data_IF_118502690943
#
_entry.id   IF_118502690943
#
_cell.length_a   1.000
_cell.length_b   1.000
_cell.length_c   1.000
_cell.angle_alpha   90.00
_cell.angle_beta   90.00
_cell.angle_gamma   90.00
#
_symmetry.space_group_name_H-M   'P 1'
#
loop_
_entity.id
_entity.type
_entity.pdbx_description
1 polymer ?
#
# COMPACT_ATOMS: atom_id res chain seq x y z
N UNK A 1 -37.39 -6.68 38.22
CA UNK A 1 -36.07 -6.29 37.92
C UNK A 1 -35.04 -6.80 38.05
N UNK A 2 -34.73 -8.08 38.44
CA UNK A 2 -33.73 -8.91 37.64
C UNK A 2 -34.12 -9.88 36.46
N UNK A 3 -35.11 -9.40 35.88
CA UNK A 3 -34.83 -9.87 34.45
C UNK A 3 -34.40 -9.10 33.59
N UNK A 4 -34.97 -7.58 33.35
CA UNK A 4 -33.50 -6.41 32.73
C UNK A 4 -32.44 -6.94 32.95
N UNK A 5 -31.93 -7.22 33.88
CA UNK A 5 -30.50 -7.63 34.22
C UNK A 5 -29.94 -8.55 33.62
N UNK A 6 -30.22 -9.58 33.39
CA UNK A 6 -29.83 -10.69 32.53
C UNK A 6 -30.26 -10.15 31.06
N UNK A 7 -31.57 -9.94 30.67
CA UNK A 7 -31.64 -9.56 29.04
C UNK A 7 -30.35 -8.45 28.94
N UNK A 8 -29.95 -7.19 30.12
CA UNK A 8 -28.74 -6.85 29.61
C UNK A 8 -27.57 -7.43 29.59
N UNK A 9 -27.47 -8.26 30.43
CA UNK A 9 -25.54 -9.25 30.84
C UNK A 9 -25.87 -9.91 29.65
N UNK A 10 -26.94 -10.68 29.11
CA UNK A 10 -27.14 -11.69 27.89
C UNK A 10 -26.53 -10.75 26.47
N UNK A 11 -27.13 -9.88 26.60
CA UNK A 11 -27.18 -9.04 25.56
C UNK A 11 -25.73 -7.89 25.30
N UNK A 12 -24.88 -7.81 26.48
CA UNK A 12 -23.28 -7.34 26.62
C UNK A 12 -22.57 -8.84 26.14
N UNK A 13 -23.34 -9.85 26.78
CA UNK A 13 -22.21 -10.69 26.44
C UNK A 13 -22.05 -11.25 25.30
N UNK A 14 -23.58 -11.21 24.51
CA UNK A 14 -23.50 -11.71 22.80
C UNK A 14 -22.84 -10.46 21.89
N UNK A 15 -23.06 -8.76 22.46
CA UNK A 15 -22.09 -8.03 21.57
C UNK A 15 -20.68 -8.64 21.54
N UNK A 16 -20.20 -8.47 22.90
CA UNK A 16 -18.96 -8.99 23.46
C UNK A 16 -18.06 -10.45 22.47
N UNK A 17 -19.23 -11.45 22.32
CA UNK A 17 -18.76 -12.23 21.61
C UNK A 17 -18.77 -12.46 20.70
N UNK A 18 -19.68 -11.55 19.87
CA UNK A 18 -19.61 -11.36 18.14
C UNK A 18 -18.64 -10.49 18.08
N UNK A 19 -17.87 -9.28 18.82
CA UNK A 19 -16.62 -8.45 18.49
C UNK A 19 -15.30 -9.51 19.18
N UNK A 20 -15.69 -10.23 19.37
CA UNK A 20 -14.70 -11.35 19.77
C UNK A 20 -14.46 -12.42 18.26
N UNK A 21 -15.29 -13.22 17.85
CA UNK A 21 -15.42 -13.58 16.38
C UNK A 21 -15.29 -12.84 15.24
N UNK A 22 -15.39 -11.95 15.72
CA UNK A 22 -15.37 -10.86 14.15
C UNK A 22 -13.42 -10.53 14.30
N UNK A 23 -13.05 -10.48 15.57
CA UNK A 23 -11.49 -10.16 15.94
C UNK A 23 -10.88 -11.66 15.84
N UNK A 24 -11.12 -12.68 16.30
CA UNK A 24 -10.42 -13.69 15.32
C UNK A 24 -10.52 -14.27 13.84
N UNK A 25 -11.72 -14.15 13.80
CA UNK A 25 -11.58 -13.69 11.82
C UNK A 25 -11.08 -13.07 11.30
N UNK A 26 -10.87 -11.67 11.32
CA UNK A 26 -9.93 -10.74 11.20
C UNK A 26 -8.46 -11.35 11.38
N UNK A 27 -7.82 -11.23 12.01
CA UNK A 27 -6.73 -12.37 12.40
C UNK A 27 -6.17 -13.46 11.55
N UNK A 28 -7.61 -14.23 11.60
CA UNK A 28 -7.09 -15.71 10.64
C UNK A 28 -7.24 -15.08 8.71
N UNK A 29 -7.60 -14.15 8.71
CA UNK A 29 -7.93 -13.53 7.25
C UNK A 29 -6.16 -12.87 7.39
N UNK A 30 -5.74 -11.91 7.89
CA UNK A 30 -4.59 -11.87 7.91
C UNK A 30 -3.35 -12.51 7.55
N UNK A 31 -3.34 -13.76 9.08
CA UNK A 31 -2.32 -14.54 8.88
C UNK A 31 -2.59 -15.23 7.50
N UNK A 32 -3.61 -16.08 7.07
CA UNK A 32 -3.84 -16.90 6.01
C UNK A 32 -3.33 -15.67 4.63
N UNK A 33 -3.65 -14.54 4.60
CA UNK A 33 -2.75 -13.89 3.37
C UNK A 33 -1.03 -13.81 3.83
N UNK A 34 -1.34 -13.76 4.62
CA UNK A 34 0.61 -14.04 4.81
C UNK A 34 1.30 -15.55 5.06
N UNK A 35 1.05 -15.83 4.72
CA UNK A 35 0.84 -17.20 4.70
C UNK A 35 0.84 -17.24 3.35
N UNK A 36 -0.15 -16.78 2.24
CA UNK A 36 0.21 -17.24 1.12
C UNK A 36 1.43 -16.76 0.14
N UNK A 37 1.32 -15.05 0.75
CA UNK A 37 2.15 -14.35 0.15
C UNK A 37 3.80 -15.38 0.41
N UNK A 38 4.07 -15.77 2.00
CA UNK A 38 5.17 -16.64 1.71
C UNK A 38 5.27 -17.34 0.50
N UNK A 39 4.27 -18.20 0.21
CA UNK A 39 4.04 -19.44 -0.34
C UNK A 39 4.61 -19.05 -1.72
N UNK A 40 4.04 -17.65 -2.06
CA UNK A 40 4.67 -17.24 -3.08
C UNK A 40 5.68 -17.05 -3.66
N UNK A 41 6.23 -16.09 -2.26
CA UNK A 41 7.60 -15.88 -3.02
C UNK A 41 8.49 -17.31 -2.78
N UNK A 42 8.06 -18.17 -1.66
CA UNK A 42 9.14 -19.23 -2.29
C UNK A 42 8.70 -20.46 -3.37
N UNK A 43 7.46 -19.73 -4.03
CA UNK A 43 7.45 -20.48 -5.40
C UNK A 43 8.55 -19.23 -6.37
N UNK A 44 8.32 -18.33 -6.32
CA UNK A 44 9.20 -17.12 -6.94
C UNK A 44 10.91 -17.74 -7.21
N UNK A 45 11.21 -18.13 -5.60
CA UNK A 45 12.77 -18.44 -5.38
C UNK A 45 12.89 -19.35 -5.96
N UNK A 46 12.46 -20.25 -6.48
CA UNK A 46 12.37 -21.82 -6.48
C UNK A 46 12.57 -21.70 -8.84
N UNK A 47 11.75 -20.95 -8.69
CA UNK A 47 11.64 -20.36 -10.45
C UNK A 47 12.89 -19.93 -10.36
N UNK A 48 13.50 -19.09 -9.81
CA UNK A 48 14.76 -18.07 -10.28
C UNK A 48 15.74 -19.14 -10.07
N UNK A 49 16.03 -20.26 -8.73
CA UNK A 49 16.98 -21.12 -8.59
C UNK A 49 16.96 -21.69 -10.15
N UNK A 50 15.42 -22.61 -10.59
CA UNK A 50 15.14 -23.35 -11.72
C UNK A 50 15.98 -22.56 -13.08
N UNK A 51 15.84 -21.44 -13.55
CA UNK A 51 16.84 -20.36 -14.22
C UNK A 51 17.93 -20.50 -14.30
N UNK A 52 18.47 -20.34 -12.60
CA UNK A 52 19.99 -20.29 -12.63
C UNK A 52 20.30 -21.67 -13.23
N UNK A 53 19.78 -22.92 -12.50
CA UNK A 53 20.31 -24.16 -12.80
C UNK A 53 20.30 -24.73 -14.18
N UNK A 54 19.52 -24.05 -15.11
CA UNK A 54 19.32 -24.35 -16.61
C UNK A 54 20.43 -23.27 -17.37
N UNK A 55 20.56 -21.98 -17.16
CA UNK A 55 21.74 -21.04 -17.21
C UNK A 55 23.05 -21.90 -16.81
N UNK A 56 23.33 -22.45 -15.54
CA UNK A 56 24.64 -23.26 -15.25
C UNK A 56 24.77 -24.82 -16.29
N UNK A 57 23.76 -25.26 -16.42
CA UNK A 57 24.01 -26.56 -17.45
C UNK A 57 23.88 -25.94 -18.89
N UNK A 58 23.59 -24.76 -19.25
CA UNK A 58 24.08 -24.47 -20.95
C UNK A 58 25.56 -24.24 -21.04
N UNK A 59 25.70 -23.52 -20.16
CA UNK A 59 27.48 -22.92 -19.59
C UNK A 59 28.31 -24.07 -19.43
N UNK A 60 28.06 -25.20 -18.68
CA UNK A 60 28.36 -26.76 -18.31
C UNK A 60 28.47 -27.30 -20.27
N UNK A 61 27.45 -27.32 -20.90
CA UNK A 61 27.80 -27.65 -22.10
C UNK A 61 28.72 -27.45 -22.82
N UNK A 62 28.58 -25.80 -23.09
CA UNK A 62 29.06 -25.46 -23.90
C UNK A 62 30.85 -24.89 -23.33
N UNK A 63 31.07 -24.63 -22.08
CA UNK A 63 32.46 -25.82 -21.52
C UNK A 63 32.74 -26.81 -21.92
N UNK A 64 32.24 -27.71 -21.69
CA UNK A 64 33.15 -29.50 -22.38
C UNK A 64 33.08 -29.75 -23.67
N UNK A 65 32.01 -29.10 -24.38
CA UNK A 65 32.31 -28.77 -25.90
C UNK A 65 33.53 -27.91 -26.57
N UNK A 66 34.12 -26.76 -25.67
CA UNK A 66 35.03 -26.22 -26.13
C UNK A 66 36.23 -26.96 -26.04
N UNK A 67 36.28 -27.70 -24.83
CA UNK A 67 37.07 -28.77 -23.94
C UNK A 67 37.09 -29.60 -24.90
N UNK A 68 36.04 -30.54 -25.64
CA UNK A 68 36.68 -31.29 -26.03
C UNK A 68 37.15 -31.45 -27.98
N UNK A 69 36.98 -30.06 -28.46
CA UNK A 69 37.52 -29.57 -29.78
C UNK A 69 38.80 -29.22 -29.61
N UNK A 70 39.21 -28.60 -28.46
CA UNK A 70 40.59 -28.08 -27.78
C UNK A 70 41.50 -29.98 -28.40
N UNK A 71 41.15 -31.17 -27.37
CA UNK A 71 41.48 -31.87 -27.17
C UNK A 71 41.41 -33.34 -28.10
N UNK A 72 40.11 -32.94 -29.33
CA UNK A 72 39.91 -33.77 -30.36
C UNK A 72 39.72 -33.27 -31.57
N UNK A 73 40.09 -33.58 -32.79
CA UNK A 73 39.98 -33.13 -33.95
C UNK A 73 38.45 -33.44 -34.63
N UNK A 74 37.12 -33.66 -33.86
CA UNK A 74 36.25 -33.47 -34.14
C UNK A 74 35.37 -32.85 -34.75
N UNK A 75 34.54 -33.26 -35.86
CA UNK A 75 34.56 -32.46 -36.96
C UNK A 75 33.55 -31.15 -36.41
N UNK A 76 33.75 -30.12 -36.74
CA UNK A 76 33.16 -28.65 -36.16
C UNK A 76 31.89 -28.48 -36.25
N UNK A 77 31.03 -28.86 -37.77
CA UNK A 77 29.80 -28.66 -37.63
C UNK A 77 29.11 -29.48 -36.89
N UNK A 78 28.91 -30.74 -36.47
CA UNK A 78 28.09 -31.58 -35.85
C UNK A 78 28.23 -30.56 -33.96
N UNK A 79 29.41 -30.26 -33.83
CA UNK A 79 29.30 -29.36 -32.11
C UNK A 79 28.76 -28.03 -32.74
N UNK A 80 28.63 -27.48 -33.25
CA UNK A 80 27.97 -26.42 -33.16
C UNK A 80 26.24 -26.51 -33.63
N UNK A 81 25.84 -27.26 -34.33
CA UNK A 81 24.49 -27.54 -34.13
C UNK A 81 24.55 -28.47 -33.16
N UNK A 82 24.84 -29.04 -32.10
CA UNK A 82 24.49 -29.26 -30.84
C UNK A 82 24.26 -28.31 -29.16
N UNK A 83 25.15 -27.11 -29.84
CA UNK A 83 25.22 -26.01 -29.02
C UNK A 83 23.87 -25.04 -29.31
N UNK A 84 23.41 -25.29 -30.75
CA UNK A 84 22.71 -24.21 -30.82
C UNK A 84 21.00 -25.16 -30.40
N UNK A 85 21.07 -26.12 -30.62
CA UNK A 85 20.13 -26.78 -30.14
C UNK A 85 19.37 -26.69 -28.84
N UNK A 86 20.68 -26.87 -28.06
CA UNK A 86 20.64 -26.74 -26.48
C UNK A 86 20.11 -25.56 -26.26
N UNK A 87 20.71 -24.68 -26.66
CA UNK A 87 20.75 -23.31 -26.46
C UNK A 87 19.41 -22.52 -26.79
N UNK A 88 18.79 -22.91 -28.14
CA UNK A 88 17.64 -22.56 -28.16
C UNK A 88 16.38 -23.14 -27.62
N UNK A 89 16.70 -24.65 -27.10
CA UNK A 89 15.91 -25.21 -25.81
C UNK A 89 15.71 -24.56 -24.61
N UNK A 90 16.85 -24.58 -24.30
CA UNK A 90 17.35 -23.50 -22.87
C UNK A 90 16.42 -22.23 -22.99
N UNK A 91 16.77 -21.40 -24.36
CA UNK A 91 16.26 -20.10 -24.24
C UNK A 91 14.43 -20.05 -23.91
N UNK A 92 13.56 -21.22 -24.78
CA UNK A 92 12.60 -21.21 -25.19
C UNK A 92 11.64 -22.07 -23.12
N UNK A 93 12.76 -22.71 -22.42
CA UNK A 93 12.45 -23.08 -20.91
C UNK A 93 12.53 -21.85 -20.07
N UNK A 94 13.95 -21.24 -20.51
CA UNK A 94 13.92 -19.89 -19.46
C UNK A 94 12.67 -19.02 -19.46
N UNK A 95 12.22 -18.61 -20.92
CA UNK A 95 11.17 -18.09 -21.28
C UNK A 95 9.93 -18.05 -20.79
N UNK A 96 9.44 -19.47 -20.49
CA UNK A 96 8.46 -20.16 -20.03
C UNK A 96 8.49 -19.83 -18.35
N UNK A 97 9.27 -20.09 -17.81
CA UNK A 97 9.88 -19.82 -16.12
C UNK A 97 9.75 -18.38 -15.76
N UNK A 98 10.48 -17.27 -16.46
CA UNK A 98 10.14 -16.48 -16.21
C UNK A 98 8.81 -15.55 -16.74
N UNK A 99 7.76 -15.92 -17.66
CA UNK A 99 6.63 -15.88 -17.22
C UNK A 99 5.59 -16.52 -16.26
N UNK A 100 6.19 -17.61 -16.35
CA UNK A 100 5.47 -18.10 -14.57
C UNK A 100 5.87 -17.33 -13.56
N UNK A 101 6.97 -16.84 -13.18
CA UNK A 101 7.44 -16.22 -12.42
C UNK A 101 6.63 -14.41 -12.31
N UNK A 102 6.72 -13.50 -13.42
CA UNK A 102 5.60 -12.97 -13.66
C UNK A 102 4.63 -12.75 -13.26
N UNK A 103 3.89 -14.53 -13.63
CA UNK A 103 2.55 -14.52 -12.86
C UNK A 103 2.78 -14.17 -11.72
N UNK A 104 3.43 -15.15 -10.71
CA UNK A 104 3.78 -15.14 -9.08
C UNK A 104 3.85 -13.75 -8.90
N UNK A 105 4.55 -12.86 -9.40
CA UNK A 105 4.94 -11.20 -8.42
C UNK A 105 3.50 -10.79 -9.01
N UNK A 106 2.90 -10.86 -9.97
CA UNK A 106 1.42 -10.19 -10.30
C UNK A 106 0.43 -11.04 -9.13
N UNK A 107 0.93 -12.26 -8.78
CA UNK A 107 -0.12 -12.58 -7.57
C UNK A 107 0.08 -11.87 -5.96
N UNK A 108 1.83 -11.93 -6.22
CA UNK A 108 1.80 -10.87 -4.70
C UNK A 108 1.81 -9.50 -4.51
N UNK A 109 1.57 -8.81 -6.07
CA UNK A 109 1.40 -7.56 -5.74
C UNK A 109 -0.58 -7.68 -5.64
N UNK A 110 -1.11 -8.31 -6.23
CA UNK A 110 -2.32 -7.99 -5.90
C UNK A 110 -2.97 -8.23 -4.56
N UNK A 111 -2.72 -9.36 -3.50
CA UNK A 111 -2.76 -9.82 -2.22
C UNK A 111 -1.83 -8.51 -1.26
N UNK A 112 -0.85 -8.25 -1.59
CA UNK A 112 -0.49 -6.87 -0.90
C UNK A 112 -1.43 -5.53 -1.51
N UNK A 113 -1.78 -5.90 -2.72
CA UNK A 113 -3.03 -3.72 -2.65
C UNK A 113 -3.93 -4.39 -2.16
N UNK A 114 -4.50 -5.55 -1.74
CA UNK A 114 -5.44 -5.70 -1.28
C UNK A 114 -5.76 -5.80 0.49
N UNK A 115 -4.54 -6.12 0.65
CA UNK A 115 -3.61 -5.52 2.04
C UNK A 115 -3.72 -4.46 2.53
N UNK A 116 -3.23 -3.37 1.53
CA UNK A 116 -3.11 -1.98 1.92
C UNK A 116 -4.05 -1.59 1.71
N UNK A 117 -5.84 -2.12 0.80
CA UNK A 117 -6.57 -1.44 0.75
C UNK A 117 -7.70 -1.63 2.17
N UNK A 118 -7.20 -3.01 2.80
CA UNK A 118 -8.00 -3.47 3.66
C UNK A 118 -7.66 -2.31 5.23
N UNK A 119 -6.14 -1.92 5.22
CA UNK A 119 -5.68 -1.20 6.32
C UNK A 119 -6.20 -0.03 6.05
N UNK A 120 -6.32 0.69 4.85
CA UNK A 120 -7.10 2.04 4.73
C UNK A 120 -8.23 2.02 4.96
N UNK A 121 -8.89 0.92 4.92
CA UNK A 121 -10.63 1.51 5.30
C UNK A 121 -10.34 0.91 6.80
N UNK A 122 -9.91 0.40 7.24
CA UNK A 122 -9.06 0.65 9.11
C UNK A 122 -9.02 1.86 9.44
N UNK A 123 -8.07 2.49 8.82
CA UNK A 123 -7.30 3.51 9.41
C UNK A 123 -8.60 5.04 8.93
N UNK A 124 -9.21 4.66 7.94
CA UNK A 124 -10.58 5.24 8.08
C UNK A 124 -11.52 5.24 9.22
N UNK A 125 -11.67 4.15 9.42
CA UNK A 125 -12.81 4.22 10.59
C UNK A 125 -12.44 4.50 11.70
N UNK A 126 -10.88 3.96 12.20
CA UNK A 126 -10.28 4.39 13.32
C UNK A 126 -10.27 6.01 13.29
N UNK A 127 -10.20 6.44 12.53
CA UNK A 127 -9.69 8.02 12.36
C UNK A 127 -10.90 8.22 12.53
N UNK A 128 -12.40 8.16 12.25
CA UNK A 128 -13.63 8.71 11.95
C UNK A 128 -14.34 8.60 13.35
N UNK A 129 -14.42 7.38 13.59
CA UNK A 129 -14.76 7.15 15.46
C UNK A 129 -13.96 8.08 16.31
N UNK A 130 -12.95 8.21 16.25
CA UNK A 130 -11.75 9.67 16.90
C UNK A 130 -12.29 10.80 16.28
N UNK A 131 -13.30 11.01 15.88
CA UNK A 131 -13.43 12.75 15.34
C UNK A 131 -11.87 13.30 14.64
N UNK A 132 -10.95 12.11 14.07
CA UNK A 132 -9.95 12.59 13.15
C UNK A 132 -9.92 12.35 11.94
N UNK A 133 -8.87 12.99 11.27
CA UNK A 133 -8.91 12.91 9.59
C UNK A 133 -7.62 12.75 8.97
N UNK A 134 -7.67 12.97 7.51
CA UNK A 134 -6.52 12.94 6.65
C UNK A 134 -7.19 13.99 5.42
N UNK A 135 -6.72 15.49 5.58
CA UNK A 135 -6.92 16.22 4.78
C UNK A 135 -5.74 16.25 4.08
N UNK A 136 -6.41 16.37 2.81
CA UNK A 136 -5.26 16.94 1.62
C UNK A 136 -5.77 18.95 1.40
N UNK A 137 -4.45 19.96 2.10
CA UNK A 137 -4.54 21.10 1.62
C UNK A 137 -3.68 21.80 0.56
N UNK A 138 -4.27 22.38 -0.06
CA UNK A 138 -3.27 22.92 -1.12
C UNK A 138 -3.43 24.55 -0.65
N UNK A 139 -1.58 24.49 -0.59
CA UNK A 139 -1.21 26.02 -0.07
C UNK A 139 -1.42 27.12 -1.50
N UNK A 140 -2.44 28.07 -1.21
CA UNK A 140 -3.21 28.73 -1.86
C UNK A 140 -2.01 30.22 -2.09
N UNK A 141 -2.31 30.96 -2.99
CA UNK A 141 -0.89 32.23 -3.52
C UNK A 141 -1.00 33.51 -2.42
N UNK A 142 -2.26 33.57 -1.51
CA UNK A 142 -2.45 34.24 -0.45
C UNK A 142 -2.71 33.58 0.81
N UNK A 143 -2.21 32.48 0.73
CA UNK A 143 -2.45 32.11 2.44
C UNK A 143 -1.20 32.63 3.05
N UNK A 144 -1.84 32.27 4.49
CA UNK A 144 -0.54 32.92 5.38
C UNK A 144 0.62 31.48 5.33
N UNK A 145 0.31 30.40 4.77
CA UNK A 145 1.40 28.96 4.83
C UNK A 145 2.61 29.66 3.70
N UNK A 146 2.06 30.69 2.58
CA UNK A 146 2.74 30.60 1.10
C UNK A 146 3.89 31.58 1.68
N UNK A 147 5.21 31.03 1.31
CA UNK A 147 6.68 31.20 1.62
C UNK A 147 7.14 31.29 2.88
N UNK A 148 6.26 30.55 3.98
CA UNK A 148 6.97 30.56 5.41
C UNK A 148 7.52 28.83 5.43
N UNK A 149 8.52 28.68 6.24
CA UNK A 149 9.15 27.25 6.72
C UNK A 149 7.56 26.58 7.17
N UNK A 150 7.72 24.94 7.10
CA UNK A 150 6.74 24.42 7.61
C UNK A 150 6.85 24.76 9.75
N UNK A 151 7.74 25.40 10.20
CA UNK A 151 7.92 25.26 11.45
C UNK A 151 7.06 26.72 12.16
N UNK A 152 6.88 27.32 10.45
CA UNK A 152 5.82 28.58 11.77
C UNK A 152 4.15 28.27 11.17
N UNK A 153 4.00 26.80 11.14
CA UNK A 153 3.11 26.38 11.27
C UNK A 153 1.96 26.78 12.55
N UNK A 154 0.69 26.36 12.59
CA UNK A 154 0.21 26.55 13.68
C UNK A 154 0.94 25.21 14.54
N UNK A 155 0.99 25.44 15.66
CA UNK A 155 1.57 24.37 16.68
C UNK A 155 0.73 23.87 17.27
N UNK A 156 0.60 22.34 16.09
CA UNK A 156 -0.64 21.59 17.16
C UNK A 156 -0.99 20.51 17.83
N UNK A 157 -1.12 19.98 18.66
CA UNK A 157 -0.82 19.06 20.11
C UNK A 157 -0.78 17.79 19.51
N UNK A 158 -1.58 17.12 18.72
CA UNK A 158 -2.20 15.79 18.16
C UNK A 158 -2.30 15.80 16.45
N UNK A 159 -2.14 16.95 15.79
CA UNK A 159 -1.65 17.00 14.76
C UNK A 159 -0.68 16.73 13.77
N UNK A 160 -0.37 16.05 12.89
CA UNK A 160 0.87 16.24 12.19
C UNK A 160 1.07 15.99 10.61
N UNK A 161 2.04 17.24 10.04
CA UNK A 161 2.22 16.75 8.11
C UNK A 161 2.63 15.78 8.14
N UNK A 162 2.17 15.14 7.47
CA UNK A 162 2.91 13.71 6.69
C UNK A 162 3.29 13.72 5.65
N UNK A 163 3.33 14.60 4.90
CA UNK A 163 4.20 14.59 3.38
C UNK A 163 3.49 15.86 3.06
N UNK A 164 4.45 16.43 2.23
CA UNK A 164 4.05 17.78 1.12
C UNK A 164 4.55 17.00 -0.35
N UNK A 165 3.14 17.22 -1.32
CA UNK A 165 3.51 16.82 -2.48
C UNK A 165 3.60 18.33 -3.60
N UNK A 166 4.95 18.68 -4.12
CA UNK A 166 4.95 19.64 -5.13
C UNK A 166 5.32 19.44 -6.50
N UNK A 167 4.40 19.29 -7.35
CA UNK A 167 4.10 18.31 -8.58
C UNK A 167 4.05 17.17 -8.54
N UNK A 168 4.98 16.12 -9.13
CA UNK A 168 4.90 14.57 -8.65
C UNK A 168 5.67 13.99 -8.32
N UNK A 169 5.97 15.24 -7.57
CA UNK A 169 6.91 14.97 -6.17
C UNK A 169 6.63 14.99 -4.46
N UNK A 170 6.89 13.73 -3.83
CA UNK A 170 6.76 13.77 -2.72
C UNK A 170 8.00 14.12 -1.48
N UNK A 171 7.83 15.14 -0.80
CA UNK A 171 8.40 15.69 -0.15
C UNK A 171 8.21 15.54 1.43
N UNK A 172 9.28 14.80 1.85
CA UNK A 172 9.27 14.72 3.53
C UNK A 172 8.87 15.60 4.41
N UNK A 173 7.85 16.03 5.56
CA UNK A 173 7.84 17.58 6.17
C UNK A 173 9.41 17.41 7.48
N UNK A 174 10.02 18.89 6.64
CA UNK A 174 10.88 19.11 7.37
C UNK A 174 10.77 20.46 8.22
N UNK A 175 11.41 20.59 9.00
CA UNK A 175 10.89 22.34 9.53
C UNK A 175 11.27 23.38 8.88
N UNK A 176 12.10 23.40 7.91
CA UNK A 176 13.03 24.46 7.14
C UNK A 176 12.22 24.16 6.14
N UNK A 177 11.54 23.44 5.65
CA UNK A 177 10.62 23.04 4.56
C UNK A 177 9.68 24.33 3.99
N UNK A 178 10.34 25.29 2.80
CA UNK A 178 9.56 26.53 2.61
C UNK A 178 8.32 26.11 1.82
N UNK A 179 7.10 26.35 2.29
CA UNK A 179 5.89 26.01 1.32
C UNK A 179 5.51 27.13 0.20
N UNK A 180 5.45 26.78 -0.83
CA UNK A 180 4.94 27.28 -2.18
C UNK A 180 3.40 27.36 -2.64
N UNK A 181 3.31 28.32 -3.00
CA UNK A 181 1.64 28.31 -3.67
C UNK A 181 1.40 27.42 -5.17
N UNK A 182 0.70 26.11 -4.43
CA UNK A 182 0.71 24.92 -5.21
C UNK A 182 0.82 23.94 -4.79
N UNK A 183 1.54 23.94 -3.84
CA UNK A 183 1.86 22.73 -2.85
C UNK A 183 1.24 22.33 -2.29
N UNK A 184 0.86 20.89 -2.17
CA UNK A 184 -0.38 20.08 -1.58
C UNK A 184 0.13 19.30 -0.35
N UNK A 185 -0.06 20.09 1.01
CA UNK A 185 -0.28 19.26 2.72
C UNK A 185 -1.05 18.49 2.74
N UNK A 186 -0.51 17.39 3.41
CA UNK A 186 -0.83 15.92 3.68
C UNK A 186 -1.02 16.40 5.31
N UNK A 187 -2.10 16.47 5.71
CA UNK A 187 -2.02 16.65 7.39
C UNK A 187 -3.04 15.23 7.92
N UNK A 188 -2.53 15.10 9.31
CA UNK A 188 -3.29 13.90 10.04
C UNK A 188 -3.60 14.69 11.53
N UNK A 189 -4.77 14.34 11.82
CA UNK A 189 -5.12 14.85 13.36
C UNK A 189 -6.47 14.85 13.39
N UNK A 190 -7.01 15.32 14.66
CA UNK A 190 -8.44 15.74 15.00
C UNK A 190 -8.77 16.68 13.93
N UNK A 191 -10.06 16.80 13.89
CA UNK A 191 -11.03 17.79 12.89
C UNK A 191 -10.74 18.88 12.97
N UNK A 192 -10.95 19.62 14.35
CA UNK A 192 -10.77 20.96 15.21
C UNK A 192 -9.18 21.29 15.28
N UNK A 193 -8.22 20.84 14.81
CA UNK A 193 -7.01 21.51 14.67
C UNK A 193 -7.16 21.06 13.18
N UNK A 194 -7.42 20.15 12.15
CA UNK A 194 -7.46 20.17 10.82
C UNK A 194 -8.46 21.62 10.54
N UNK A 195 -9.22 21.97 10.51
CA UNK A 195 -10.01 23.10 10.79
C UNK A 195 -8.90 24.51 10.48
N UNK A 196 -7.93 24.77 11.54
CA UNK A 196 -7.18 25.55 11.98
C UNK A 196 -5.96 25.96 11.22
N UNK A 197 -5.48 24.16 10.34
CA UNK A 197 -4.84 24.14 9.12
C UNK A 197 -4.90 25.09 7.75
N UNK A 198 -6.56 24.73 7.43
CA UNK A 198 -7.37 24.80 6.59
C UNK A 198 -7.37 26.31 6.24
N UNK A 199 -7.40 26.82 7.01
CA UNK A 199 -7.51 28.36 7.62
C UNK A 199 -6.22 28.52 6.90
N UNK A 200 -4.92 27.93 7.40
CA UNK A 200 -3.51 28.66 6.94
C UNK A 200 -3.09 28.10 5.89
N UNK A 201 -3.55 27.19 5.64
CA UNK A 201 -3.08 26.67 4.06
C UNK A 201 -3.87 27.39 3.16
N UNK A 202 -5.28 27.58 3.24
CA UNK A 202 -6.13 27.88 1.78
C UNK A 202 -6.23 28.90 2.12
N UNK A 203 -6.00 29.79 3.42
CA UNK A 203 -6.75 31.52 3.78
C UNK A 203 -8.75 31.44 3.78
N UNK A 204 -9.22 30.24 3.79
CA UNK A 204 -10.87 30.56 3.34
C UNK A 204 -10.96 29.93 4.98
N UNK A 205 -12.36 30.13 5.40
CA UNK A 205 -12.84 29.59 6.93
C UNK A 205 -13.04 28.11 6.51
N UNK A 206 -12.72 28.17 7.60
CA UNK A 206 -13.38 26.56 7.74
C UNK A 206 -14.92 26.26 7.29
N UNK A 207 -14.80 25.28 6.48
CA UNK A 207 -16.38 24.96 6.08
C UNK A 207 -17.17 24.27 7.11
N UNK A 208 -17.39 24.99 8.17
CA UNK A 208 -18.91 24.24 8.70
C UNK A 208 -19.54 22.94 7.87
N UNK A 209 -19.19 21.21 8.59
CA UNK A 209 -19.93 20.67 7.41
C UNK A 209 -21.54 21.12 7.29
N UNK A 210 -21.97 21.04 6.48
CA UNK A 210 -23.52 21.56 6.02
C UNK A 210 -24.63 20.16 7.14
N UNK A 211 -24.50 21.18 7.95
CA UNK A 211 -26.45 20.47 8.63
C UNK A 211 -26.77 20.01 7.56
N UNK A 212 -27.28 18.97 7.46
CA UNK A 212 -28.13 18.56 7.00
C UNK A 212 -29.35 18.87 7.31
N UNK A 213 -30.36 20.29 6.45
CA UNK A 213 -31.45 20.97 7.18
C UNK A 213 -32.11 19.71 6.96
N UNK A 214 -32.86 18.87 7.99
CA UNK A 214 -34.17 18.25 7.91
C UNK A 214 -34.72 19.83 7.38
N UNK A 215 -36.13 19.42 6.16
CA UNK A 215 -37.11 20.33 6.15
C UNK A 215 -38.14 19.96 6.97
N UNK A 216 -37.93 21.33 8.20
CA UNK A 216 -39.22 21.99 8.68
C UNK A 216 -40.90 21.70 7.80
N UNK A 217 -40.88 20.73 8.19
CA UNK A 217 -42.82 20.89 7.93
C UNK A 217 -43.36 21.52 8.89
N UNK A 218 -43.76 22.65 8.56
CA UNK A 218 -44.96 23.77 8.56
C UNK A 218 -45.65 23.38 9.56
N UNK A 219 -45.69 23.77 10.88
CA UNK A 219 -46.90 24.04 11.67
C UNK A 219 -47.61 25.15 12.04
N UNK A 220 -48.49 25.34 12.29
CA UNK A 220 -49.22 26.79 12.49
C UNK A 220 -50.24 27.53 11.72
N UNK A 221 -50.94 28.44 12.09
CA UNK A 221 -51.94 28.42 13.10
C UNK A 221 -53.60 28.68 12.87
N UNK A 222 -54.47 27.98 13.61
CA UNK A 222 -55.73 28.28 14.50
C UNK A 222 -56.29 27.13 15.58
#
# INVERSE_FOLDING_TARGET
MTFELFDRVHKELSITGQAFYESILAISEVVNRKVEIIRLHWQASSLLQRIDDVTARVGRLIAMQVSDRLHSRLQPDSIVYAVDEALTDARAHIHELKRSLMQVDAQIRELKLEATHQDLLLLHHDLTVRSAGIERLSVAHRAAAAGQPLSAAPHALASSVATVLRGPVLISPSSDLVLQPGDIVIVIGPQTELDHFTHWFTGQRPLTPARTRLPQGVGTPA
#
